data_IF_570515178714
#
_entry.id   IF_570515178714
#
_cell.length_a   1.000
_cell.length_b   1.000
_cell.length_c   1.000
_cell.angle_alpha   90.00
_cell.angle_beta   90.00
_cell.angle_gamma   90.00
#
_symmetry.space_group_name_H-M   'P 1'
#
loop_
_entity.id
_entity.type
_entity.pdbx_description
1 polymer ?
#
# COMPACT_ATOMS: atom_id res chain seq x y z
N UNK A 1 13.94 -1.71 0.71
CA UNK A 1 13.14 -2.16 -0.53
C UNK A 1 13.01 -4.05 -0.42
N UNK A 2 13.72 -4.71 0.78
CA UNK A 2 13.15 -5.87 0.90
C UNK A 2 12.05 -6.21 1.63
N UNK A 3 11.12 -5.64 2.23
CA UNK A 3 9.77 -5.50 2.66
C UNK A 3 8.74 -5.42 1.35
N UNK A 4 9.13 -4.34 0.65
CA UNK A 4 8.24 -4.34 -0.58
C UNK A 4 8.15 -5.18 -1.79
N UNK A 5 9.49 -5.71 -1.84
CA UNK A 5 9.62 -6.98 -2.58
C UNK A 5 8.87 -8.25 -2.36
N UNK A 6 9.03 -8.47 -0.82
CA UNK A 6 8.45 -9.63 -0.16
C UNK A 6 6.81 -9.36 -0.40
N UNK A 7 6.17 -8.65 -0.09
CA UNK A 7 4.64 -7.79 -0.09
C UNK A 7 4.53 -8.12 -1.69
N UNK A 8 5.06 -7.90 -2.48
CA UNK A 8 4.84 -7.83 -4.16
C UNK A 8 4.90 -9.34 -4.39
N UNK A 9 5.61 -10.23 -3.94
CA UNK A 9 5.53 -11.50 -4.16
C UNK A 9 4.42 -12.41 -3.59
N UNK A 10 4.18 -11.76 -2.56
CA UNK A 10 2.99 -12.47 -1.93
C UNK A 10 2.03 -12.24 -2.64
N UNK A 11 1.58 -10.68 -2.58
CA UNK A 11 0.65 -10.26 -3.33
C UNK A 11 0.43 -11.18 -5.06
N UNK A 12 1.56 -11.09 -5.91
CA UNK A 12 1.49 -11.46 -7.34
C UNK A 12 1.14 -13.34 -7.01
N UNK A 13 1.43 -13.88 -6.14
CA UNK A 13 0.84 -15.02 -5.71
C UNK A 13 -0.45 -15.22 -5.43
N UNK A 14 -1.52 -14.19 -4.81
CA UNK A 14 -2.68 -14.34 -4.32
C UNK A 14 -3.23 -13.36 -5.37
N UNK A 15 -2.93 -12.55 -6.54
CA UNK A 15 -3.94 -11.84 -6.97
C UNK A 15 -3.27 -11.85 -8.47
N UNK A 16 -2.10 -12.56 -8.67
CA UNK A 16 -1.56 -12.72 -10.36
C UNK A 16 -0.82 -11.32 -10.38
N UNK A 17 0.45 -12.00 -10.75
CA UNK A 17 1.46 -10.51 -10.77
C UNK A 17 0.90 -9.66 -11.91
N UNK A 18 0.25 -9.58 -12.94
CA UNK A 18 -0.44 -8.55 -13.78
C UNK A 18 -1.31 -7.31 -12.99
N UNK A 19 -1.76 -7.64 -11.80
CA UNK A 19 -2.45 -6.70 -11.21
C UNK A 19 -1.05 -6.43 -10.13
N UNK A 20 -0.34 -6.48 -9.76
CA UNK A 20 0.82 -5.89 -8.31
C UNK A 20 1.34 -4.92 -9.60
N UNK A 21 1.85 -3.86 -8.80
CA UNK A 21 2.56 -2.79 -9.46
C UNK A 21 3.80 -2.48 -8.02
N UNK A 22 4.55 -2.76 -8.41
CA UNK A 22 5.94 -2.41 -7.50
C UNK A 22 6.25 -0.65 -7.77
N UNK A 23 7.90 0.23 -6.97
CA UNK A 23 7.82 1.13 -7.12
C UNK A 23 8.07 1.91 -8.93
N UNK A 24 7.53 2.88 -9.06
CA UNK A 24 7.59 3.20 -10.31
C UNK A 24 5.86 3.13 -10.83
N UNK A 25 4.84 3.06 -10.59
CA UNK A 25 3.71 3.30 -10.36
C UNK A 25 3.40 4.88 -10.48
N UNK A 26 3.38 5.90 -11.19
CA UNK A 26 3.00 7.06 -10.93
C UNK A 26 1.08 6.97 -10.55
N UNK A 27 1.35 7.39 -9.71
CA UNK A 27 -0.71 8.38 -8.58
C UNK A 27 -0.69 9.60 -8.68
N UNK A 28 -1.56 9.84 -9.91
CA UNK A 28 -2.14 11.39 -9.62
C UNK A 28 -3.07 11.21 -8.26
N UNK A 29 -2.56 12.64 -7.60
CA UNK A 29 -3.42 12.76 -6.44
C UNK A 29 -3.74 14.68 -6.49
N UNK A 30 -5.41 14.52 -5.44
CA UNK A 30 -5.30 15.73 -5.08
C UNK A 30 -4.11 16.72 -4.28
N UNK A 31 -4.18 18.12 -4.33
CA UNK A 31 -3.03 18.85 -3.62
C UNK A 31 -1.75 18.82 -4.64
N UNK A 32 -0.54 18.75 -3.30
CA UNK A 32 0.82 18.93 -3.20
C UNK A 32 0.92 18.07 -2.78
N UNK A 33 2.14 17.16 -3.48
CA UNK A 33 2.39 16.90 -4.89
C UNK A 33 1.40 16.46 -5.62
N UNK A 34 1.28 16.90 -6.64
CA UNK A 34 0.30 16.32 -7.57
C UNK A 34 0.52 14.59 -7.60
N UNK A 35 1.44 13.85 -7.57
CA UNK A 35 1.95 12.75 -8.22
C UNK A 35 2.26 12.05 -7.04
N UNK A 36 1.92 11.01 -6.67
CA UNK A 36 3.02 9.82 -5.88
C UNK A 36 3.20 8.75 -6.47
N UNK A 37 4.25 8.09 -5.97
CA UNK A 37 5.10 6.87 -6.32
C UNK A 37 4.94 6.11 -5.08
N UNK A 38 4.08 5.00 -5.21
CA UNK A 38 3.84 4.34 -3.86
C UNK A 38 4.27 2.57 -4.09
N UNK A 39 5.19 2.47 -3.08
CA UNK A 39 6.41 1.13 -2.38
C UNK A 39 5.34 -0.03 -3.68
N UNK A 40 4.33 -0.46 -3.42
CA UNK A 40 3.02 -1.36 -4.11
C UNK A 40 1.59 -0.77 -3.80
N UNK A 41 1.18 -1.40 -4.66
CA UNK A 41 -0.24 -0.96 -5.44
C UNK A 41 -0.71 -2.23 -6.36
N UNK A 42 -1.78 -2.70 -5.41
CA UNK A 42 -3.23 -3.75 -6.05
C UNK A 42 -3.86 -2.96 -7.10
N UNK A 43 -4.01 -3.19 -8.44
CA UNK A 43 -4.51 -2.60 -9.41
C UNK A 43 -6.09 -3.58 -9.70
N UNK A 44 -7.28 -3.07 -9.99
CA UNK A 44 -8.03 -3.81 -10.65
C UNK A 44 -7.47 -4.21 -12.04
N UNK A 45 -8.78 -5.22 -12.62
CA UNK A 45 -8.06 -6.04 -13.74
C UNK A 45 -8.53 -4.74 -14.87
N UNK A 46 -9.81 -4.11 -15.47
CA UNK A 46 -9.74 -2.87 -15.73
C UNK A 46 -7.90 -1.64 -16.51
N UNK A 47 -7.38 -1.46 -14.87
CA UNK A 47 -6.30 -1.14 -14.83
C UNK A 47 -5.21 -1.91 -15.66
N UNK A 48 -5.03 -3.20 -16.50
CA UNK A 48 -4.03 -3.76 -16.50
C UNK A 48 -3.69 -3.87 -18.17
N UNK A 49 -5.16 -3.38 -18.81
CA UNK A 49 -4.96 -2.29 -20.21
C UNK A 49 -4.89 -1.35 -20.01
N UNK A 50 -5.51 -0.67 -19.17
CA UNK A 50 -5.17 1.01 -19.25
C UNK A 50 -3.98 1.14 -18.65
N UNK A 51 -3.38 0.53 -18.18
CA UNK A 51 -1.29 0.84 -18.17
C UNK A 51 -0.51 0.44 -18.96
N UNK A 52 -1.08 -0.32 -20.14
CA UNK A 52 -0.58 -1.44 -20.93
C UNK A 52 0.79 0.14 -22.01
N UNK A 53 0.20 1.30 -22.07
CA UNK A 53 1.49 2.19 -22.29
C UNK A 53 2.31 3.10 -21.83
N UNK A 54 1.87 3.34 -20.38
CA UNK A 54 1.79 4.32 -19.43
C UNK A 54 1.48 4.10 -17.80
N UNK A 55 2.49 3.67 -17.24
CA UNK A 55 2.42 3.41 -16.18
C UNK A 55 1.89 4.42 -15.22
N UNK A 56 0.78 5.40 -15.23
CA UNK A 56 -0.04 6.28 -14.27
C UNK A 56 -1.29 6.34 -13.76
N UNK A 57 -1.55 5.46 -12.79
CA UNK A 57 -3.21 5.66 -12.39
C UNK A 57 -3.81 7.54 -12.45
N UNK A 58 -4.73 7.86 -13.05
CA UNK A 58 -4.84 9.34 -13.36
C UNK A 58 -6.31 9.45 -12.50
N UNK A 59 -6.40 10.49 -12.03
CA UNK A 59 -7.41 10.81 -11.21
C UNK A 59 -8.69 10.63 -11.60
N UNK A 60 -8.67 10.81 -12.84
CA UNK A 60 -10.78 10.00 -13.55
C UNK A 60 -10.57 8.88 -13.63
N UNK A 61 -9.88 7.68 -13.69
CA UNK A 61 -9.85 6.49 -13.27
C UNK A 61 -10.25 5.93 -11.97
N UNK A 62 -10.81 4.88 -12.24
CA UNK A 62 -11.05 4.27 -10.97
C UNK A 62 -9.70 3.49 -10.09
N UNK A 63 -10.04 3.94 -8.72
CA UNK A 63 -8.95 4.16 -7.80
C UNK A 63 -8.38 2.60 -7.87
N UNK A 64 -7.38 2.83 -7.45
CA UNK A 64 -6.36 1.23 -7.12
C UNK A 64 -7.24 0.82 -5.83
N UNK A 65 -7.03 -0.71 -5.85
CA UNK A 65 -7.39 -1.60 -4.46
C UNK A 65 -7.08 -1.08 -3.42
N UNK A 66 -6.03 -1.63 -3.61
CA UNK A 66 -4.65 -1.02 -2.25
C UNK A 66 -3.40 -0.18 -2.85
N UNK A 67 -3.45 0.45 -1.65
CA UNK A 67 -1.70 0.92 -1.53
C UNK A 67 -1.35 0.42 -0.30
N UNK A 68 0.47 0.28 -0.32
CA UNK A 68 1.31 0.09 0.39
C UNK A 68 2.49 1.11 0.38
N UNK A 69 2.51 1.79 1.74
CA UNK A 69 3.95 2.31 2.14
C UNK A 69 4.22 1.83 3.16
N UNK A 70 6.07 1.86 2.55
CA UNK A 70 7.15 1.15 3.65
C UNK A 70 7.57 2.71 3.91
N UNK A 71 7.08 3.12 5.37
CA UNK A 71 8.20 3.97 6.17
C UNK A 71 9.38 4.30 5.80
N UNK A 72 9.74 5.32 4.90
CA UNK A 72 11.43 5.34 5.18
C UNK A 72 11.79 5.81 6.84
N UNK A 73 13.61 5.71 7.10
CA UNK A 73 13.47 6.44 8.74
C UNK A 73 13.72 7.58 8.66
N UNK A 74 13.24 8.12 9.90
CA UNK A 74 13.43 9.59 10.21
C UNK A 74 11.85 10.29 10.13
N UNK A 75 11.84 11.26 11.22
CA UNK A 75 10.48 11.58 12.02
C UNK A 75 9.52 12.32 10.92
N UNK A 76 10.18 13.25 10.09
CA UNK A 76 9.78 14.18 8.85
C UNK A 76 9.26 12.96 7.86
N UNK A 77 9.61 12.13 7.63
CA UNK A 77 8.93 10.65 6.67
C UNK A 77 8.00 10.05 7.55
N UNK A 78 7.92 9.76 8.45
CA UNK A 78 6.68 9.37 9.66
C UNK A 78 5.24 10.62 9.37
N UNK A 79 5.96 11.65 9.59
CA UNK A 79 4.47 12.72 8.84
C UNK A 79 4.05 12.78 8.03
N UNK A 80 4.74 12.41 6.65
CA UNK A 80 4.55 12.96 5.40
C UNK A 80 3.81 11.16 4.97
N UNK A 81 4.25 9.89 5.69
CA UNK A 81 3.44 8.36 5.23
C UNK A 81 2.29 8.69 6.12
N UNK A 82 2.14 8.54 7.72
CA UNK A 82 1.06 8.91 8.51
C UNK A 82 -0.27 10.10 8.24
N UNK A 83 0.18 11.01 7.78
CA UNK A 83 -0.83 12.37 7.49
C UNK A 83 -1.14 13.04 6.02
N UNK A 84 0.21 13.05 5.28
CA UNK A 84 0.11 13.82 4.13
C UNK A 84 -0.51 13.14 3.25
N UNK A 85 0.42 11.67 2.86
CA UNK A 85 0.00 10.59 2.21
C UNK A 85 -1.37 9.80 2.18
N UNK A 86 -1.79 9.94 4.00
CA UNK A 86 -3.30 9.03 3.87
C UNK A 86 -4.10 10.44 3.58
N UNK A 87 -4.35 11.49 3.68
CA UNK A 87 -5.26 12.21 3.35
C UNK A 87 -5.31 12.03 1.84
N UNK A 88 -4.25 12.40 0.93
CA UNK A 88 -4.44 12.15 -0.34
C UNK A 88 -4.70 11.14 -1.25
N UNK A 89 -4.57 9.75 -0.22
CA UNK A 89 -5.15 8.45 -0.59
C UNK A 89 -6.48 8.63 -0.20
N UNK A 90 -7.07 9.08 0.89
CA UNK A 90 -8.35 9.50 1.37
C UNK A 90 -9.18 10.14 0.01
N UNK A 91 -8.09 10.82 -0.32
CA UNK A 91 -9.21 11.65 -1.27
C UNK A 91 -9.36 11.26 -2.59
N UNK A 92 -8.60 10.33 -2.80
CA UNK A 92 -8.64 9.84 -4.49
C UNK A 92 -9.41 8.32 -4.19
N UNK A 93 -9.95 8.14 -3.22
CA UNK A 93 -11.02 7.05 -3.01
C UNK A 93 -10.35 5.76 -2.41
N UNK A 94 -9.34 5.28 -2.55
CA UNK A 94 -8.56 4.07 -2.65
C UNK A 94 -9.14 3.38 -1.34
N UNK A 95 -9.61 2.32 -1.36
CA UNK A 95 -10.66 0.94 -0.57
C UNK A 95 -9.37 0.88 0.56
N UNK A 96 -8.29 0.58 0.31
CA UNK A 96 -7.38 -0.05 1.77
C UNK A 96 -6.06 0.79 1.41
N UNK A 97 -5.82 1.28 2.48
CA UNK A 97 -4.14 1.77 2.99
C UNK A 97 -2.83 1.07 3.94
N UNK A 98 -2.16 0.66 3.68
CA UNK A 98 -1.30 0.08 4.38
C UNK A 98 0.17 0.80 4.70
N UNK A 99 0.32 1.34 6.20
CA UNK A 99 1.37 1.64 6.42
C UNK A 99 2.23 0.84 7.14
N UNK A 100 3.20 0.42 6.67
CA UNK A 100 4.34 -0.41 7.38
C UNK A 100 5.63 0.01 7.56
N UNK A 101 5.56 -0.15 8.51
CA UNK A 101 6.57 1.02 9.71
C UNK A 101 7.74 -0.28 10.22
N UNK A 102 9.14 -0.31 9.69
CA UNK A 102 9.75 -1.18 9.86
C UNK A 102 10.77 -1.03 11.16
N UNK A 103 11.00 0.57 12.07
CA UNK A 103 11.43 1.66 12.86
C UNK A 103 10.79 0.41 13.98
N UNK A 104 9.65 0.64 14.28
CA UNK A 104 8.44 0.10 15.09
C UNK A 104 7.83 -1.64 15.05
N UNK A 105 8.33 -2.41 13.74
CA UNK A 105 7.87 -3.45 13.39
C UNK A 105 6.23 -3.46 13.52
N UNK A 106 5.65 -2.16 12.73
CA UNK A 106 4.21 -2.43 12.90
C UNK A 106 3.54 -2.32 11.75
N UNK A 107 2.49 -2.96 10.91
CA UNK A 107 1.64 -2.90 9.99
C UNK A 107 0.24 -1.95 10.19
N UNK A 108 -0.06 -1.02 9.86
CA UNK A 108 -1.27 -0.67 10.17
C UNK A 108 -1.49 -0.63 9.10
N UNK A 109 -3.08 -1.03 8.97
CA UNK A 109 -4.31 -1.17 7.79
C UNK A 109 -5.62 -0.53 8.30
N UNK A 110 -5.44 0.49 7.04
CA UNK A 110 -6.56 1.59 7.38
C UNK A 110 -7.99 1.05 5.77
N UNK A 111 -8.78 1.11 6.39
CA UNK A 111 -10.18 1.11 4.92
C UNK A 111 -11.11 2.36 5.12
N UNK A 112 -11.25 2.30 3.85
CA UNK A 112 -11.96 3.52 3.50
C UNK A 112 -13.71 3.04 3.56
N UNK A 113 -13.79 3.64 4.52
CA UNK A 113 -15.49 3.89 4.83
C UNK A 113 -16.06 5.39 4.99
N UNK A 114 -17.18 4.87 4.57
CA UNK A 114 -17.80 6.79 3.92
C UNK A 114 -16.77 7.80 4.06
N UNK A 115 -16.15 7.67 3.32
CA UNK A 115 -14.81 8.30 2.69
C UNK A 115 -13.99 8.97 3.28
N UNK A 116 -14.03 8.23 4.94
CA UNK A 116 -12.99 8.13 5.52
C UNK A 116 -11.95 6.86 6.22
N UNK A 117 -10.72 7.29 6.16
CA UNK A 117 -10.34 5.93 6.54
C UNK A 117 -10.24 5.88 8.09
N UNK A 118 -11.21 4.59 8.32
CA UNK A 118 -10.97 4.07 9.63
C UNK A 118 -10.08 3.16 9.74
N UNK A 119 -9.36 2.89 11.04
CA UNK A 119 -8.11 2.28 11.27
C UNK A 119 -8.67 0.39 11.25
N UNK A 120 -8.38 -0.54 10.89
CA UNK A 120 -8.84 -1.83 10.71
C UNK A 120 -7.92 -2.53 12.23
N UNK A 121 -6.81 -2.35 12.35
CA UNK A 121 -5.96 -2.16 12.66
C UNK A 121 -4.28 -2.48 12.60
N UNK A 122 -3.78 -2.59 14.12
CA UNK A 122 -2.07 -2.48 13.89
C UNK A 122 -1.13 -3.63 14.79
N UNK A 123 -0.88 -4.34 13.62
CA UNK A 123 -0.41 -5.39 13.80
C UNK A 123 1.10 -5.70 13.97
N UNK A 124 1.50 -6.46 14.90
CA UNK A 124 2.63 -6.79 15.45
C UNK A 124 3.38 -7.98 15.79
N UNK A 125 4.58 -8.47 15.67
CA UNK A 125 5.29 -9.96 15.87
C UNK A 125 3.83 -10.60 15.20
N UNK A 126 3.85 -12.11 15.90
CA UNK A 126 2.67 -13.26 15.15
C UNK A 126 1.65 -12.81 15.23
N UNK A 127 1.67 -11.76 14.80
CA UNK A 127 -0.50 -11.28 14.63
C UNK A 127 -0.16 -11.53 13.19
N UNK A 128 -1.37 -12.10 12.87
CA UNK A 128 -2.04 -11.90 11.46
C UNK A 128 -2.39 -10.27 10.92
N UNK A 129 -1.76 -9.90 10.03
CA UNK A 129 -2.50 -9.11 9.06
C UNK A 129 -3.46 -9.35 8.54
N UNK A 130 -4.66 -8.30 8.68
CA UNK A 130 -5.94 -8.26 8.30
C UNK A 130 -6.31 -7.47 7.58
N UNK A 131 -6.35 -8.07 6.23
CA UNK A 131 -7.24 -7.64 5.08
C UNK A 131 -8.37 -7.19 4.81
N UNK A 132 -9.16 -6.26 4.87
CA UNK A 132 -10.76 -6.23 4.48
C UNK A 132 -11.13 -6.74 3.00
N UNK A 133 -10.22 -6.61 2.37
CA UNK A 133 -10.03 -6.50 0.45
C UNK A 133 -9.88 -8.23 0.39
N UNK A 134 -8.55 -8.43 0.86
CA UNK A 134 -8.26 -9.73 0.72
C UNK A 134 -7.86 -10.81 2.04
N UNK A 135 -8.90 -11.53 2.31
CA UNK A 135 -9.22 -12.07 3.53
C UNK A 135 -8.62 -13.81 3.53
N UNK A 136 -8.35 -13.79 2.39
CA UNK A 136 -7.38 -14.99 2.04
C UNK A 136 -5.94 -14.68 2.22
N UNK A 137 -5.45 -13.63 2.65
CA UNK A 137 -3.99 -13.24 2.98
C UNK A 137 -3.46 -14.24 4.36
N UNK A 138 -2.57 -14.76 3.85
CA UNK A 138 -2.49 -15.33 5.32
C UNK A 138 -0.45 -14.72 5.66
N UNK A 139 -0.17 -13.88 6.42
CA UNK A 139 0.97 -12.95 6.58
C UNK A 139 0.75 -12.69 8.27
N UNK A 140 1.61 -12.80 8.78
CA UNK A 140 2.22 -12.05 10.34
C UNK A 140 2.95 -11.07 10.19
N UNK A 141 2.83 -10.20 11.23
CA UNK A 141 3.44 -8.85 10.57
C UNK A 141 5.41 -9.03 11.11
N UNK A 142 5.59 -10.48 11.56
CA UNK A 142 6.68 -11.11 11.99
C UNK A 142 7.38 -10.91 10.74
N UNK A 143 6.56 -12.02 9.72
CA UNK A 143 6.96 -12.67 8.07
C UNK A 143 6.99 -11.68 7.58
N UNK A 144 6.41 -10.13 7.39
CA UNK A 144 6.72 -8.62 6.84
C UNK A 144 8.20 -8.60 7.10
N UNK A 145 8.60 -8.23 8.44
CA UNK A 145 9.92 -7.84 8.92
C UNK A 145 11.05 -8.88 8.69
N UNK A 146 10.84 -9.81 8.95
CA UNK A 146 11.99 -11.34 9.20
C UNK A 146 12.67 -10.75 7.53
N UNK A 147 11.62 -10.26 6.57
CA UNK A 147 12.47 -10.35 5.39
C UNK A 147 13.82 -8.90 5.34
N UNK A 148 13.24 -7.96 6.23
CA UNK A 148 14.12 -7.22 6.59
C UNK A 148 15.83 -7.12 7.82
N UNK A 149 15.74 -8.25 8.12
CA UNK A 149 16.79 -9.01 9.09
C UNK A 149 17.91 -9.93 8.68
N UNK A 150 17.53 -9.78 7.17
CA UNK A 150 19.09 -10.85 6.50
C UNK A 150 20.16 -10.00 5.93
N UNK A 151 21.27 -9.35 7.07
CA UNK A 151 22.10 -8.76 6.54
C UNK A 151 22.87 -9.73 7.64
#
# INVERSE_FOLDING_TARGET
>A
MQIATFLLLQFALLVGYRRVRGHGLELEVNGEPRNRYPDLTILREEHIQQLAKRNTLRLKMTPPLLVIEVVSPGELQRDRDYIAKRSQYQDCGISEYWIVDPDTQTVMVLELVAKTYTEVGSFSGYEQVRSPQFRELNLTAAQIFASANQE
#
